data_IF_509257237844
#
_entry.id   IF_509257237844
#
_cell.length_a   1.000
_cell.length_b   1.000
_cell.length_c   1.000
_cell.angle_alpha   90.00
_cell.angle_beta   90.00
_cell.angle_gamma   90.00
#
_symmetry.space_group_name_H-M   'P 1'
#
loop_
_entity.id
_entity.type
_entity.pdbx_description
1 polymer ?
#
# COMPACT_ATOMS: atom_id res chain seq x y z
N UNK A 1 -16.93 1.22 -0.65
CA UNK A 1 -14.85 0.57 -0.20
C UNK A 1 -14.60 -0.37 -1.29
N UNK A 2 -13.47 -0.08 -1.59
CA UNK A 2 -12.62 -0.85 -2.85
C UNK A 2 -11.61 -1.66 -1.91
N UNK A 3 -10.81 -2.75 -2.22
CA UNK A 3 -9.73 -3.07 -1.56
C UNK A 3 -8.84 -3.59 -2.91
N UNK A 4 -7.36 -3.00 -2.66
CA UNK A 4 -7.14 -3.42 -3.25
C UNK A 4 -5.48 -3.86 -2.73
N UNK A 5 -5.08 -4.66 -3.70
CA UNK A 5 -3.61 -5.84 -2.99
C UNK A 5 -2.46 -5.99 -4.16
N UNK A 6 -1.52 -4.98 -3.59
CA UNK A 6 -0.16 -4.89 -4.27
C UNK A 6 1.19 -5.64 -3.99
N UNK A 7 1.75 -6.36 -4.88
CA UNK A 7 3.37 -6.75 -4.24
C UNK A 7 4.15 -5.79 -4.20
N UNK A 8 4.92 -5.52 -2.85
CA UNK A 8 5.94 -4.63 -2.56
C UNK A 8 7.36 -5.02 -2.80
N UNK A 9 7.99 -4.25 -2.37
CA UNK A 9 9.36 -3.86 -1.86
C UNK A 9 9.45 -3.97 -0.61
N UNK A 10 8.64 -3.47 0.74
CA UNK A 10 8.46 -3.44 2.01
C UNK A 10 8.51 -4.76 2.66
N UNK A 11 10.02 -4.99 3.45
CA UNK A 11 10.97 -6.16 3.81
C UNK A 11 11.07 -5.42 5.74
N UNK A 12 10.84 -4.63 6.02
CA UNK A 12 11.53 -3.99 7.46
C UNK A 12 10.13 -3.69 7.82
N UNK A 13 10.14 -3.61 9.75
CA UNK A 13 9.21 -2.96 9.93
C UNK A 13 9.52 -1.30 10.21
N UNK A 14 11.05 -0.67 9.81
CA UNK A 14 11.02 0.83 9.78
C UNK A 14 10.57 1.19 8.51
N UNK A 15 10.60 0.57 7.54
CA UNK A 15 10.12 0.73 6.15
C UNK A 15 8.49 1.21 6.19
N UNK A 16 7.73 -0.25 6.85
CA UNK A 16 6.43 0.33 7.15
C UNK A 16 6.08 1.46 7.88
N UNK A 17 6.76 2.11 9.13
CA UNK A 17 6.49 2.78 9.51
C UNK A 17 6.87 4.66 8.81
N UNK A 18 7.73 4.40 7.51
CA UNK A 18 8.07 5.52 6.60
C UNK A 18 6.81 5.68 5.44
N UNK A 19 6.39 4.37 5.83
CA UNK A 19 4.74 4.41 4.37
C UNK A 19 4.13 4.81 4.99
N UNK A 20 3.55 4.65 6.80
CA UNK A 20 2.48 4.95 7.47
C UNK A 20 1.93 6.29 6.70
N UNK A 21 2.54 7.22 7.60
CA UNK A 21 2.28 9.15 6.95
C UNK A 21 1.61 8.94 5.75
N UNK A 22 2.59 8.64 4.74
CA UNK A 22 1.36 8.74 3.08
C UNK A 22 0.59 8.07 2.96
N UNK A 23 0.50 6.82 3.66
CA UNK A 23 -1.00 6.36 3.34
C UNK A 23 -1.97 7.46 4.18
N UNK A 24 -2.15 7.44 5.40
CA UNK A 24 -2.56 7.68 6.50
C UNK A 24 -2.97 9.69 5.98
N UNK A 25 -1.98 10.06 5.02
CA UNK A 25 -1.94 11.36 5.16
C UNK A 25 -3.42 11.55 3.62
N UNK A 26 -3.54 10.49 3.42
CA UNK A 26 -4.80 10.62 2.46
C UNK A 26 -6.28 9.99 2.44
N UNK A 27 -7.23 10.75 2.44
CA UNK A 27 -8.70 10.82 3.37
C UNK A 27 -9.42 9.75 2.49
N UNK A 28 -8.96 9.14 1.65
CA UNK A 28 -9.93 7.87 0.46
C UNK A 28 -9.23 7.05 1.12
N UNK A 29 -8.44 6.71 1.91
CA UNK A 29 -7.30 5.71 2.89
C UNK A 29 -8.16 5.01 3.63
N UNK A 30 -9.22 4.35 4.15
CA UNK A 30 -9.68 3.86 5.36
C UNK A 30 -8.81 2.52 6.55
N UNK A 31 -8.40 1.87 5.78
CA UNK A 31 -7.12 1.25 5.99
C UNK A 31 -6.26 0.04 5.30
N UNK A 32 -5.07 -0.08 5.46
CA UNK A 32 -3.68 -0.81 4.58
C UNK A 32 -3.22 -1.65 6.37
N UNK A 33 -2.85 -2.54 5.03
CA UNK A 33 -2.00 -3.73 5.92
C UNK A 33 -1.02 -3.81 4.95
N UNK A 34 0.83 -3.95 5.52
CA UNK A 34 1.27 -4.96 4.77
C UNK A 34 1.89 -6.41 5.65
N UNK A 35 1.66 -6.77 4.82
CA UNK A 35 2.12 -8.63 4.93
C UNK A 35 3.40 -8.85 4.64
N UNK A 36 4.29 -8.37 5.66
CA UNK A 36 6.05 -8.92 5.58
C UNK A 36 5.97 -10.65 5.49
N UNK A 37 5.42 -11.01 6.10
CA UNK A 37 5.34 -12.33 5.99
C UNK A 37 5.13 -13.24 4.45
N UNK A 38 3.99 -12.72 3.84
CA UNK A 38 3.95 -12.95 2.60
C UNK A 38 5.60 -12.88 1.69
N UNK A 39 6.18 -13.77 0.60
CA UNK A 39 7.00 -13.53 0.34
C UNK A 39 7.15 -12.63 -1.11
N UNK A 40 5.89 -11.83 -1.50
CA UNK A 40 5.53 -11.25 -2.28
C UNK A 40 5.20 -9.66 -1.62
N UNK A 41 5.61 -9.88 -0.31
CA UNK A 41 5.20 -8.42 0.86
C UNK A 41 3.90 -7.82 -0.03
N UNK A 42 2.90 -8.09 0.27
CA UNK A 42 1.67 -7.69 -0.04
C UNK A 42 1.15 -6.25 0.91
N UNK A 43 0.77 -5.49 0.16
CA UNK A 43 -0.05 -4.96 0.89
C UNK A 43 -1.38 -4.45 0.39
N UNK A 44 -2.09 -4.99 1.19
CA UNK A 44 -3.78 -4.21 0.86
C UNK A 44 -4.41 -3.01 1.66
N UNK A 45 -4.86 -2.40 0.92
CA UNK A 45 -5.32 -1.16 0.84
C UNK A 45 -7.09 -1.21 0.65
N UNK A 46 -7.84 -0.15 1.78
CA UNK A 46 -9.08 -0.35 1.47
C UNK A 46 -9.33 1.00 2.11
N UNK A 47 -10.41 1.12 0.43
CA UNK A 47 -10.10 2.94 -0.04
C UNK A 47 -12.16 2.58 -0.05
N UNK A 48 -12.63 4.05 0.27
CA UNK A 48 -13.99 4.19 -0.69
C UNK A 48 -13.50 4.95 -1.53
N UNK A 49 -13.16 5.95 -1.90
CA UNK A 49 -13.48 6.59 -3.24
C UNK A 49 -12.09 6.65 -4.20
N UNK A 50 -11.31 6.10 -4.04
CA UNK A 50 -9.83 6.41 -4.50
C UNK A 50 -9.28 4.75 -5.12
N UNK A 51 -8.68 5.31 -6.52
CA UNK A 51 -8.61 3.85 -7.77
C UNK A 51 -7.54 3.51 -7.59
N UNK A 52 -6.85 2.23 -7.64
CA UNK A 52 -5.69 1.67 -7.43
C UNK A 52 -4.46 2.48 -7.97
N UNK A 53 -4.59 3.25 -8.89
CA UNK A 53 -3.38 4.03 -9.59
C UNK A 53 -2.74 5.30 -8.70
N UNK A 54 -3.88 5.76 -7.62
CA UNK A 54 -3.85 6.81 -6.84
C UNK A 54 -3.06 6.01 -5.95
N UNK A 55 -3.31 5.07 -5.17
CA UNK A 55 -2.54 4.06 -4.07
C UNK A 55 -1.62 3.98 -4.75
N UNK A 56 -1.37 3.20 -5.50
CA UNK A 56 0.35 3.07 -6.26
C UNK A 56 0.94 4.29 -6.40
N UNK A 57 0.50 5.49 -6.87
CA UNK A 57 1.23 6.98 -7.06
C UNK A 57 1.92 7.13 -5.19
N UNK A 58 1.00 7.17 -4.27
CA UNK A 58 1.32 7.25 -2.87
C UNK A 58 2.64 6.51 -2.56
N UNK A 59 2.23 5.00 -2.95
CA UNK A 59 3.70 4.59 -2.42
C UNK A 59 4.41 4.44 -2.91
N UNK A 60 4.84 4.82 -4.53
CA UNK A 60 6.14 5.34 -5.09
C UNK A 60 6.66 6.50 -4.54
N UNK A 61 5.58 7.45 -4.29
CA UNK A 61 6.08 9.05 -3.71
C UNK A 61 6.81 8.72 -1.91
N UNK A 62 6.38 7.49 -1.31
CA UNK A 62 6.82 7.01 -0.41
C UNK A 62 8.54 6.61 -0.59
N UNK A 63 8.51 6.51 -1.61
CA UNK A 63 10.24 5.65 -1.91
C UNK A 63 9.91 4.05 -2.08
N UNK A 64 8.68 3.64 -2.20
CA UNK A 64 8.71 2.02 -2.41
C UNK A 64 8.05 2.00 -3.78
N UNK A 65 8.65 0.40 -4.14
CA UNK A 65 8.30 -0.30 -5.10
C UNK A 65 6.92 -0.86 -5.14
N UNK A 66 5.99 -0.62 -5.86
CA UNK A 66 5.02 -1.28 -5.48
C UNK A 66 4.28 -2.09 -6.63
N UNK A 67 3.52 -3.32 -7.14
CA UNK A 67 2.97 -3.47 -8.76
C UNK A 67 1.62 -4.23 -7.98
N UNK A 68 0.96 -3.86 -8.80
CA UNK A 68 -0.52 -4.66 -8.92
C UNK A 68 -0.49 -6.13 -9.18
N UNK A 69 -1.61 -6.63 -8.20
CA UNK A 69 -1.10 -8.33 -8.71
C UNK A 69 -2.49 -8.73 -9.22
N UNK A 70 -1.91 -8.93 -10.61
CA UNK A 70 -3.55 -9.60 -11.42
C UNK A 70 -3.97 -10.73 -10.54
N UNK A 71 -5.09 -10.45 -10.34
CA UNK A 71 -5.53 -11.66 -9.92
C UNK A 71 -6.37 -12.54 -11.20
#
# INVERSE_FOLDING_TARGET
MKTYQFKTNINCGGCVAGLTPHLNSNKGIKEWKVDTTNPGKILTVKTDNIEEDEVKAIVEKAGFKVQKIEQ
#
